data_IF_529992948535
#
_entry.id   IF_529992948535
#
_cell.length_a   1.000
_cell.length_b   1.000
_cell.length_c   1.000
_cell.angle_alpha   90.00
_cell.angle_beta   90.00
_cell.angle_gamma   90.00
#
_symmetry.space_group_name_H-M   'P 1'
#
loop_
_entity.id
_entity.type
_entity.pdbx_description
1 polymer ?
#
# COMPACT_ATOMS: atom_id res chain seq x y z
N UNK A 1 -2.85 -2.93 10.08
CA UNK A 1 -2.86 -2.64 8.51
C UNK A 1 -2.55 -1.10 8.59
N UNK A 2 -2.34 -0.37 7.48
CA UNK A 2 -2.12 0.76 7.12
C UNK A 2 -2.35 0.86 5.81
N UNK A 3 -2.75 2.03 5.86
CA UNK A 3 -3.24 2.53 4.61
C UNK A 3 -2.89 3.51 4.19
N UNK A 4 -1.87 3.45 2.95
CA UNK A 4 -0.84 4.57 3.06
C UNK A 4 -1.19 5.91 1.72
N UNK A 5 -2.10 5.39 1.11
CA UNK A 5 -2.79 6.66 0.18
C UNK A 5 -0.78 6.83 -0.63
N UNK A 6 -1.37 7.72 -0.75
CA UNK A 6 0.09 8.42 -2.19
C UNK A 6 1.54 8.65 -1.16
N UNK A 7 1.48 8.73 0.26
CA UNK A 7 2.33 7.98 0.84
C UNK A 7 3.38 6.74 0.51
N UNK A 8 2.90 5.79 -0.71
CA UNK A 8 3.20 4.66 -1.24
C UNK A 8 2.15 4.58 -2.40
N UNK A 9 2.52 5.04 -3.63
CA UNK A 9 1.63 4.89 -5.03
C UNK A 9 1.59 3.52 -4.92
N UNK A 10 2.45 2.85 -5.04
CA UNK A 10 2.61 1.20 -5.37
C UNK A 10 3.32 0.30 -4.00
N UNK A 11 3.49 -0.50 -4.22
CA UNK A 11 3.95 -1.48 -3.28
C UNK A 11 5.75 -1.36 -3.27
N UNK A 12 5.90 -1.36 -4.47
CA UNK A 12 7.63 -0.91 -4.86
C UNK A 12 8.12 0.37 -4.30
N UNK A 13 7.40 1.34 -3.80
CA UNK A 13 7.56 2.83 -3.75
C UNK A 13 8.59 2.22 -2.22
N UNK A 14 7.66 1.73 -0.68
CA UNK A 14 8.09 1.01 0.13
C UNK A 14 9.77 -0.25 0.03
N UNK A 15 9.13 -0.74 -0.77
CA UNK A 15 9.73 -2.10 -0.74
C UNK A 15 11.11 -2.09 -1.29
N UNK A 16 11.14 -0.95 -2.25
CA UNK A 16 12.76 -0.66 -3.41
C UNK A 16 13.48 0.80 -2.79
N UNK A 17 12.44 1.16 -1.70
CA UNK A 17 12.60 2.41 -1.68
C UNK A 17 12.81 3.50 -2.54
N UNK A 18 11.86 3.52 -3.19
CA UNK A 18 12.08 4.05 -4.46
C UNK A 18 10.96 5.49 -4.31
N UNK A 19 10.81 6.54 -4.59
CA UNK A 19 9.90 7.59 -4.62
C UNK A 19 9.26 7.53 -5.70
N UNK A 20 7.47 7.85 -5.71
CA UNK A 20 7.18 8.43 -6.92
C UNK A 20 7.62 9.85 -6.83
N UNK A 21 7.94 10.47 -8.21
CA UNK A 21 8.36 11.49 -8.38
C UNK A 21 7.37 12.69 -8.05
N UNK A 22 6.14 13.20 -8.12
CA UNK A 22 5.63 13.77 -7.55
C UNK A 22 5.69 14.03 -6.02
N UNK A 23 6.69 14.81 -5.31
CA UNK A 23 7.39 14.57 -3.85
C UNK A 23 7.69 15.96 -3.26
N UNK A 24 6.84 16.23 -2.33
CA UNK A 24 7.21 17.76 -1.65
C UNK A 24 8.84 17.69 -1.01
N UNK A 25 8.86 16.92 -0.67
CA UNK A 25 9.87 16.15 0.21
C UNK A 25 10.56 14.67 0.50
N UNK A 26 11.81 14.46 -0.13
CA UNK A 26 12.22 13.14 -0.36
C UNK A 26 12.18 12.65 1.10
N UNK A 27 12.91 13.38 2.08
CA UNK A 27 13.30 12.90 3.27
C UNK A 27 12.66 13.13 4.07
N UNK A 28 10.77 14.02 4.44
CA UNK A 28 10.23 14.02 5.14
C UNK A 28 9.41 12.23 4.77
N UNK A 29 9.24 11.77 3.31
CA UNK A 29 8.83 10.55 2.66
C UNK A 29 9.23 9.60 3.23
N UNK A 30 10.59 9.38 3.50
CA UNK A 30 11.71 8.42 3.59
C UNK A 30 11.32 7.73 5.26
N UNK A 31 11.29 9.21 6.36
CA UNK A 31 11.01 8.85 7.46
C UNK A 31 9.21 8.14 7.40
N UNK A 32 8.67 8.99 7.06
CA UNK A 32 7.22 8.15 6.90
C UNK A 32 6.98 7.16 7.02
N UNK A 33 7.92 6.71 5.97
CA UNK A 33 7.97 5.03 5.61
C UNK A 33 8.45 3.74 6.61
N UNK A 34 9.32 4.51 7.81
CA UNK A 34 9.93 3.96 8.76
C UNK A 34 8.17 3.94 9.67
N UNK A 35 7.62 4.96 9.98
CA UNK A 35 6.39 5.09 10.59
C UNK A 35 5.45 3.85 9.79
N UNK A 36 5.21 3.93 8.49
CA UNK A 36 4.11 2.81 8.02
C UNK A 36 4.59 1.41 8.49
N UNK A 37 5.71 1.31 8.14
CA UNK A 37 6.38 -0.20 8.41
C UNK A 37 6.15 -0.46 9.71
N UNK A 38 6.48 0.55 10.76
CA UNK A 38 6.64 0.00 11.73
C UNK A 38 5.17 -0.59 12.74
N UNK A 39 3.98 0.58 11.83
CA UNK A 39 2.45 0.88 12.74
C UNK A 39 1.98 -0.79 11.35
N UNK A 40 2.45 -0.99 10.62
CA UNK A 40 1.82 -2.03 10.14
C UNK A 40 2.62 -3.65 10.39
N UNK A 41 3.92 -3.81 10.46
CA UNK A 41 4.08 -5.03 11.60
C UNK A 41 5.07 -5.95 10.57
N UNK A 42 4.33 -5.62 9.00
CA UNK A 42 4.16 -7.21 8.17
C UNK A 42 4.05 -6.45 7.09
N UNK A 43 4.97 -6.45 6.00
CA UNK A 43 4.77 -5.37 4.51
C UNK A 43 3.57 -6.15 3.99
N UNK A 44 3.09 -7.01 3.73
CA UNK A 44 1.55 -7.10 3.12
C UNK A 44 0.28 -6.20 4.16
N UNK A 45 0.95 -5.79 5.32
CA UNK A 45 -0.55 -4.82 5.97
C UNK A 45 -0.49 -3.18 5.43
N UNK A 46 0.49 -2.97 4.66
CA UNK A 46 0.96 -1.95 4.10
C UNK A 46 -0.07 -1.52 2.74
N UNK A 47 -0.99 -0.75 2.71
CA UNK A 47 -2.10 -0.86 0.96
C UNK A 47 -1.73 0.66 0.67
N UNK A 48 -1.25 0.55 -0.55
CA UNK A 48 -0.71 1.54 -1.56
C UNK A 48 -2.08 2.01 -1.68
N UNK A 49 -1.50 3.26 -2.45
CA UNK A 49 -2.69 3.77 -2.84
C UNK A 49 -3.40 3.77 -4.27
N UNK A 50 -2.28 3.27 -5.30
CA UNK A 50 -2.82 3.31 -6.79
C UNK A 50 -1.94 2.24 -7.02
N UNK A 51 -1.42 1.24 -6.67
CA UNK A 51 -0.69 -0.09 -6.86
C UNK A 51 -2.23 -0.87 -7.48
N UNK A 52 -2.26 -1.38 -9.09
CA UNK A 52 -3.39 -2.07 -9.34
C UNK A 52 -3.17 -3.63 -8.98
N UNK A 53 -2.40 -4.23 -8.15
CA UNK A 53 -1.94 -5.22 -7.70
C UNK A 53 -2.90 -5.71 -6.29
N UNK A 54 -2.93 -4.85 -5.48
CA UNK A 54 -4.55 -4.22 -4.73
C UNK A 54 -5.72 -4.61 -5.35
N UNK A 55 -6.24 -4.56 -6.19
CA UNK A 55 -7.52 -5.31 -7.02
C UNK A 55 -7.53 -6.66 -7.24
N UNK A 56 -5.87 -7.26 -7.30
CA UNK A 56 -5.41 -8.54 -8.13
C UNK A 56 -5.83 -9.82 -6.45
N UNK A 57 -5.15 -8.84 -5.40
CA UNK A 57 -5.11 -9.74 -3.93
C UNK A 57 -6.67 -9.10 -3.09
N UNK A 58 -7.74 -8.37 -3.07
CA UNK A 58 -8.08 -8.26 -2.21
C UNK A 58 -9.26 -8.49 -3.25
N UNK A 59 -10.93 -8.94 -2.65
CA UNK A 59 -12.10 -8.88 -3.40
C UNK A 59 -12.54 -7.69 -3.55
N UNK A 60 -13.54 -7.21 -4.61
CA UNK A 60 -14.20 -6.41 -4.50
C UNK A 60 -15.59 -6.51 -3.46
N UNK A 61 -15.49 -4.93 -2.95
CA UNK A 61 -17.03 -4.46 -1.99
C UNK A 61 -18.24 -5.33 -2.17
N UNK A 62 -18.26 -5.42 -3.82
CA UNK A 62 -19.63 -5.56 -4.60
C UNK A 62 -19.67 -5.27 -5.58
N UNK A 63 -20.32 -5.99 -6.76
CA UNK A 63 -20.21 -5.49 -8.05
C UNK A 63 -21.30 -4.14 -8.68
N UNK A 64 -21.51 -3.46 -7.62
CA UNK A 64 -22.19 -2.10 -8.31
C UNK A 64 -21.61 -0.89 -7.68
N UNK A 65 -20.10 -0.75 -7.21
CA UNK A 65 -19.14 0.15 -6.75
C UNK A 65 -17.47 -0.17 -7.38
N UNK A 66 -16.53 0.57 -7.40
CA UNK A 66 -15.58 0.30 -7.96
C UNK A 66 -14.74 0.34 -6.27
N UNK A 67 -14.59 -0.46 -5.35
CA UNK A 67 -14.02 -0.09 -4.20
C UNK A 67 -13.82 -2.19 -3.95
N UNK A 68 -12.53 -2.15 -3.09
CA UNK A 68 -12.16 -3.24 -2.69
C UNK A 68 -11.91 -3.74 -1.28
N UNK A 69 -12.33 -4.69 -0.69
CA UNK A 69 -12.93 -5.17 0.81
C UNK A 69 -11.33 -5.48 1.03
N UNK A 70 -10.81 -4.59 2.12
CA UNK A 70 -9.37 -4.28 2.52
C UNK A 70 -9.64 -5.15 3.96
N UNK A 71 -10.40 -5.43 4.41
CA UNK A 71 -10.79 -6.19 5.95
C UNK A 71 -11.34 -7.72 5.81
N UNK A 72 -11.07 -7.82 4.78
CA UNK A 72 -11.18 -9.14 4.25
C UNK A 72 -10.05 -9.74 3.25
N UNK A 73 -9.82 -11.22 3.92
CA UNK A 73 -8.31 -12.23 4.22
C UNK A 73 -7.83 -11.93 2.38
N UNK A 74 -6.41 -11.30 2.21
CA UNK A 74 -6.27 -11.02 0.76
C UNK A 74 -5.86 -12.94 0.20
N UNK A 75 -6.15 -12.82 -1.07
CA UNK A 75 -6.24 -14.42 -1.90
C UNK A 75 -4.73 -14.73 -1.87
N UNK A 76 -3.77 -14.19 -1.71
CA UNK A 76 -2.44 -13.98 -1.29
C UNK A 76 -1.30 -12.92 -0.58
N UNK A 77 -0.29 -13.12 -0.42
CA UNK A 77 0.86 -12.68 -0.07
C UNK A 77 1.53 -11.59 -0.79
N UNK A 78 1.54 -10.16 -0.86
CA UNK A 78 2.60 -9.39 -1.82
C UNK A 78 4.01 -9.37 -0.73
N UNK A 79 4.53 -9.70 -0.21
CA UNK A 79 5.94 -9.95 0.49
C UNK A 79 6.15 -11.62 -0.15
N UNK A 80 6.77 -11.50 -1.02
CA UNK A 80 7.56 -12.99 -1.42
C UNK A 80 9.03 -13.15 -0.56
#
# INVERSE_FOLDING_TARGET
MVLASDAAHYFGNLHRRSPFPIVYNIGDMCQGWETVERLAGHPDRIIPGHDPLVGTIYPRASDKVDAFALHKAPSRSFAK
#
